data_IF_339377511222
#
_entry.id   IF_339377511222
#
_cell.length_a   1.000
_cell.length_b   1.000
_cell.length_c   1.000
_cell.angle_alpha   90.00
_cell.angle_beta   90.00
_cell.angle_gamma   90.00
#
_symmetry.space_group_name_H-M   'P 1'
#
loop_
_entity.id
_entity.type
_entity.pdbx_description
1 polymer ?
#
# COMPACT_ATOMS: atom_id res chain seq x y z
N UNK A 1 23.69 -1.22 -12.74
CA UNK A 1 22.37 -1.06 -12.20
C UNK A 1 21.23 -1.02 -14.18
N UNK A 2 21.62 -0.46 -14.88
CA UNK A 2 20.64 -0.85 -16.24
C UNK A 2 20.19 -2.46 -16.24
N UNK A 3 21.69 -3.30 -16.11
CA UNK A 3 21.39 -4.87 -15.99
C UNK A 3 20.55 -5.38 -15.14
N UNK A 4 20.52 -5.25 -14.30
CA UNK A 4 20.05 -5.31 -12.81
C UNK A 4 18.20 -4.95 -13.10
N UNK A 5 17.86 -3.61 -13.42
CA UNK A 5 16.64 -2.86 -13.46
C UNK A 5 16.66 -4.33 -14.85
N UNK A 6 16.61 -4.27 -16.18
CA UNK A 6 16.27 -5.26 -16.85
C UNK A 6 16.18 -6.52 -16.65
N UNK A 7 16.80 -7.23 -15.98
CA UNK A 7 16.64 -8.62 -15.27
C UNK A 7 15.26 -8.60 -14.10
N UNK A 8 15.45 -7.72 -13.14
CA UNK A 8 13.99 -7.35 -12.54
C UNK A 8 12.80 -7.09 -12.91
N UNK A 9 12.41 -6.83 -14.43
CA UNK A 9 11.75 -6.50 -14.83
C UNK A 9 11.50 -7.95 -15.49
N UNK A 10 12.02 -8.65 -15.74
CA UNK A 10 11.89 -9.65 -16.09
C UNK A 10 11.54 -10.68 -15.65
N UNK A 11 12.29 -10.82 -14.11
CA UNK A 11 11.58 -11.95 -13.53
C UNK A 11 10.25 -10.97 -12.60
N UNK A 12 9.86 -10.06 -13.06
CA UNK A 12 9.04 -9.76 -11.59
C UNK A 12 7.60 -10.23 -13.41
N UNK A 13 7.65 -9.82 -14.21
CA UNK A 13 6.43 -10.07 -15.62
C UNK A 13 6.75 -11.90 -15.47
N UNK A 14 7.38 -12.90 -14.82
CA UNK A 14 7.62 -14.26 -14.69
C UNK A 14 6.85 -14.83 -13.44
N UNK A 15 6.40 -13.80 -12.61
CA UNK A 15 6.11 -13.98 -10.84
C UNK A 15 4.39 -14.31 -11.72
N UNK A 16 3.93 -15.87 -10.64
CA UNK A 16 2.69 -16.20 -11.07
C UNK A 16 1.54 -15.05 -10.13
N UNK A 17 2.19 -14.05 -9.10
CA UNK A 17 0.89 -13.52 -8.04
C UNK A 17 2.12 -11.65 -7.85
N UNK A 18 0.70 -11.20 -7.74
CA UNK A 18 1.30 -9.75 -7.17
C UNK A 18 2.40 -9.73 -6.22
N UNK A 19 1.60 -10.33 -5.54
CA UNK A 19 2.66 -10.57 -3.79
C UNK A 19 3.73 -11.37 -3.99
N UNK A 20 4.10 -12.37 -4.96
CA UNK A 20 5.40 -12.79 -5.53
C UNK A 20 6.74 -11.98 -5.99
N UNK A 21 5.32 -10.92 -6.88
CA UNK A 21 6.50 -10.29 -7.65
C UNK A 21 6.86 -9.15 -7.10
N UNK A 22 6.39 -8.10 -5.22
CA UNK A 22 6.55 -7.67 -4.73
C UNK A 22 8.11 -8.62 -3.95
N UNK A 23 7.56 -9.64 -3.50
CA UNK A 23 8.99 -9.97 -2.73
C UNK A 23 10.23 -10.19 -3.22
N UNK A 24 9.73 -10.19 -4.86
CA UNK A 24 11.36 -10.55 -5.60
C UNK A 24 11.82 -9.45 -6.07
N UNK A 25 10.93 -8.17 -5.91
CA UNK A 25 11.13 -6.26 -6.05
C UNK A 25 12.13 -6.15 -4.94
N UNK A 26 11.52 -6.54 -3.65
CA UNK A 26 11.99 -6.10 -2.26
C UNK A 26 13.82 -6.40 -2.03
N UNK A 27 13.92 -7.75 -2.70
CA UNK A 27 14.71 -8.49 -2.15
C UNK A 27 15.62 -8.23 -3.74
N UNK A 28 15.40 -7.90 -4.82
CA UNK A 28 16.62 -7.83 -5.63
C UNK A 28 16.86 -6.15 -5.52
N UNK A 29 16.18 -5.41 -5.12
CA UNK A 29 16.18 -3.46 -5.09
C UNK A 29 17.29 -3.71 -3.94
N UNK A 30 17.29 -4.32 -3.08
CA UNK A 30 17.90 -4.38 -1.92
C UNK A 30 19.56 -4.84 -2.15
N UNK A 31 19.53 -5.93 -2.63
CA UNK A 31 20.26 -6.50 -2.99
C UNK A 31 21.43 -5.60 -4.19
N UNK A 32 20.70 -4.99 -5.12
CA UNK A 32 21.54 -4.16 -5.93
C UNK A 32 21.97 -2.88 -5.52
N UNK A 33 21.05 -2.08 -4.14
CA UNK A 33 21.29 -0.61 -3.93
C UNK A 33 22.72 -1.28 -2.49
N UNK A 34 22.87 -2.39 -2.16
CA UNK A 34 23.66 -3.18 -1.11
C UNK A 34 22.81 -2.68 0.32
N UNK A 35 21.49 -2.05 0.50
CA UNK A 35 21.15 -1.36 2.06
C UNK A 35 20.59 -2.54 2.38
N UNK A 36 20.37 -2.42 4.12
CA UNK A 36 19.73 -3.27 4.54
C UNK A 36 18.42 -3.40 4.50
N UNK A 37 17.65 -2.57 4.41
CA UNK A 37 16.17 -2.84 4.20
C UNK A 37 15.41 -2.22 2.77
N UNK A 38 14.60 -3.31 2.05
CA UNK A 38 14.01 -2.46 1.64
C UNK A 38 12.36 -2.84 1.74
N UNK A 39 11.63 -1.93 1.31
CA UNK A 39 10.25 -2.19 1.54
C UNK A 39 9.19 -1.97 0.92
N UNK A 40 7.90 -1.99 0.56
CA UNK A 40 6.95 -1.87 -0.62
C UNK A 40 5.65 -1.50 0.33
N UNK A 41 5.18 -0.33 0.74
CA UNK A 41 3.74 0.20 1.08
C UNK A 41 3.28 0.33 -0.15
N UNK A 42 1.33 -0.01 0.11
CA UNK A 42 0.63 0.22 -1.23
C UNK A 42 -0.18 0.95 -0.62
N UNK A 43 -0.98 1.51 -1.43
CA UNK A 43 -2.42 2.23 -0.88
C UNK A 43 -3.62 1.50 -1.10
N UNK A 44 -4.21 1.19 -0.01
CA UNK A 44 -5.35 0.82 0.38
C UNK A 44 -6.57 1.77 0.54
N UNK A 45 -7.21 1.68 -0.62
CA UNK A 45 -8.43 2.81 -0.96
C UNK A 45 -9.24 2.41 0.25
N UNK A 46 -9.96 1.29 0.32
CA UNK A 46 -10.99 1.29 1.14
C UNK A 46 -10.90 1.55 2.55
N UNK A 47 -9.49 1.29 3.37
CA UNK A 47 -8.69 2.17 4.59
C UNK A 47 -8.07 3.54 4.69
N UNK A 48 -7.95 3.97 3.17
CA UNK A 48 -7.29 5.32 3.20
C UNK A 48 -5.79 5.09 3.94
N UNK A 49 -5.04 4.02 3.63
CA UNK A 49 -3.82 3.95 4.65
C UNK A 49 -2.76 2.97 3.58
N UNK A 50 -1.56 3.21 3.92
CA UNK A 50 -0.55 2.76 3.05
C UNK A 50 0.39 1.56 4.14
N UNK A 51 -0.68 0.34 3.44
CA UNK A 51 -0.51 -0.95 4.01
C UNK A 51 1.16 -1.95 3.61
N UNK A 52 1.57 -2.09 4.55
CA UNK A 52 2.80 -3.02 4.61
C UNK A 52 2.87 -3.93 3.74
N UNK A 53 3.33 -4.59 2.28
CA UNK A 53 2.97 -5.41 1.78
C UNK A 53 4.07 -6.46 1.08
N UNK A 54 4.93 -5.59 0.96
CA UNK A 54 6.53 -6.66 1.20
C UNK A 54 7.49 -5.92 1.87
N UNK A 55 8.90 -6.50 2.45
CA UNK A 55 9.90 -6.37 2.68
C UNK A 55 10.80 -7.09 2.52
N UNK A 56 12.13 -6.83 2.78
CA UNK A 56 13.64 -7.70 2.94
C UNK A 56 14.33 -6.68 4.05
N UNK A 57 14.47 -7.18 5.23
CA UNK A 57 15.07 -6.56 6.19
C UNK A 57 14.59 -6.06 7.26
N UNK A 58 13.20 -6.15 7.37
CA UNK A 58 12.16 -6.11 8.78
C UNK A 58 11.38 -7.36 8.64
N UNK A 59 10.51 -7.15 10.17
CA UNK A 59 9.68 -8.33 10.43
C UNK A 59 8.65 -8.38 9.73
N UNK A 60 8.90 -9.72 8.64
CA UNK A 60 8.04 -9.76 7.62
C UNK A 60 6.68 -10.63 8.32
N UNK A 61 6.54 -10.90 9.62
CA UNK A 61 5.27 -11.07 10.35
C UNK A 61 4.28 -10.04 10.52
N UNK A 62 4.41 -8.96 9.78
CA UNK A 62 3.73 -7.69 10.05
C UNK A 62 3.33 -7.32 8.32
N UNK A 63 4.03 -8.13 7.59
CA UNK A 63 2.96 -7.72 6.10
C UNK A 63 1.59 -7.73 5.95
N UNK A 64 1.21 -7.16 5.64
CA UNK A 64 -0.43 -7.05 5.28
C UNK A 64 -1.34 -6.95 6.95
N UNK A 65 -0.30 -6.79 7.79
CA UNK A 65 -1.28 -6.47 8.70
C UNK A 65 -1.22 -5.47 10.24
N UNK A 66 -0.11 -4.12 9.15
CA UNK A 66 0.93 -2.94 9.64
C UNK A 66 0.17 -2.05 8.63
N UNK A 67 -0.36 -0.92 8.82
CA UNK A 67 -0.49 0.22 7.79
C UNK A 67 -0.45 1.45 8.42
N UNK A 68 0.56 2.24 7.36
CA UNK A 68 0.71 3.94 7.93
C UNK A 68 -0.80 4.67 7.49
N UNK A 69 -0.97 5.99 8.66
CA UNK A 69 -1.63 7.16 7.41
C UNK A 69 -1.04 7.99 7.06
N UNK A 70 -1.70 8.76 5.86
CA UNK A 70 -0.75 9.29 4.71
C UNK A 70 -0.03 10.75 5.76
N UNK A 71 0.09 10.72 6.68
CA UNK A 71 0.42 11.84 7.64
C UNK A 71 1.28 11.38 8.84
N UNK A 72 1.64 10.03 8.62
CA UNK A 72 2.46 9.04 9.54
C UNK A 72 4.25 8.98 8.89
N UNK A 73 4.76 9.59 9.34
CA UNK A 73 5.84 8.94 9.46
C UNK A 73 6.39 9.75 7.89
N UNK A 74 8.02 9.40 7.92
CA UNK A 74 8.69 9.28 6.16
C UNK A 74 7.90 8.95 5.27
N UNK A 75 6.91 7.73 5.51
CA UNK A 75 6.77 7.37 4.34
C UNK A 75 5.11 7.99 3.95
N UNK A 76 4.70 8.00 4.91
CA UNK A 76 3.55 9.33 4.59
C UNK A 76 3.53 10.47 4.25
N UNK A 77 4.87 11.24 4.43
CA UNK A 77 5.60 12.35 3.93
C UNK A 77 5.71 12.31 2.52
N UNK A 78 6.72 11.02 2.12
CA UNK A 78 6.31 10.33 0.40
C UNK A 78 5.05 10.26 -0.01
N UNK A 79 4.47 10.02 0.22
CA UNK A 79 2.65 9.36 -0.01
C UNK A 79 2.21 10.72 -0.35
N UNK A 80 1.97 11.47 0.43
CA UNK A 80 1.48 13.14 0.83
C UNK A 80 1.94 13.78 -0.32
N UNK A 81 3.69 14.00 -0.58
CA UNK A 81 3.86 14.73 -1.77
C UNK A 81 4.38 14.51 -2.81
N UNK A 82 4.02 13.29 -3.14
CA UNK A 82 4.22 12.50 -4.59
C UNK A 82 5.77 12.80 -4.71
N UNK A 83 6.86 12.81 -3.92
CA UNK A 83 8.04 13.28 -4.37
C UNK A 83 8.81 12.20 -3.36
N UNK A 84 10.04 12.29 -4.01
CA UNK A 84 11.15 10.85 -3.74
C UNK A 84 11.65 12.26 -2.53
N UNK A 85 12.23 11.21 -1.14
CA UNK A 85 12.66 11.81 -0.42
C UNK A 85 14.04 11.01 0.53
N UNK A 86 15.43 11.74 -0.06
CA UNK A 86 16.42 11.07 0.30
C UNK A 86 17.47 11.70 1.56
N UNK A 87 17.22 11.16 2.62
CA UNK A 87 17.69 11.20 4.07
C UNK A 87 19.31 10.65 4.28
N UNK A 88 20.01 11.83 5.16
CA UNK A 88 21.10 10.82 5.50
C UNK A 88 21.35 10.25 7.11
N UNK A 89 19.82 11.28 7.77
CA UNK A 89 19.66 11.05 8.72
C UNK A 89 18.26 11.14 8.87
N UNK A 90 17.30 10.00 8.92
CA UNK A 90 16.23 10.20 9.06
C UNK A 90 15.24 10.26 10.71
N UNK A 91 16.17 10.00 12.04
CA UNK A 91 15.88 10.41 12.96
C UNK A 91 15.41 11.97 12.96
N UNK A 92 16.73 12.96 12.32
CA UNK A 92 16.74 14.73 12.54
C UNK A 92 15.28 15.40 11.40
N UNK A 93 14.51 14.14 10.59
CA UNK A 93 13.48 15.16 9.94
C UNK A 93 12.05 15.25 10.81
N UNK A 94 11.12 15.90 10.85
CA UNK A 94 10.07 16.29 11.86
C UNK A 94 9.16 15.66 11.66
N UNK A 95 9.42 14.74 10.80
CA UNK A 95 8.20 13.75 10.27
C UNK A 95 8.85 12.48 10.83
N UNK A 96 9.88 12.11 10.97
CA UNK A 96 9.91 11.00 11.58
C UNK A 96 9.30 10.54 12.73
N UNK A 97 9.08 8.91 12.75
CA UNK A 97 8.59 8.64 13.59
C UNK A 97 8.92 7.13 13.87
N UNK A 98 9.07 6.69 15.22
CA UNK A 98 9.46 4.93 15.39
C UNK A 98 8.37 4.24 15.11
N UNK A 99 8.42 3.30 14.71
CA UNK A 99 7.35 2.25 14.52
C UNK A 99 7.78 0.84 15.24
N UNK A 100 7.39 1.09 16.62
CA UNK A 100 7.49 -0.57 17.41
C UNK A 100 7.23 -1.46 16.69
N UNK A 101 7.82 -2.72 16.60
CA UNK A 101 7.72 -4.09 16.62
C UNK A 101 7.69 -4.31 15.01
N UNK A 102 8.45 -3.54 14.01
CA UNK A 102 8.65 -3.39 12.81
C UNK A 102 10.23 -3.94 12.90
N UNK A 103 10.85 -3.77 13.93
CA UNK A 103 12.87 -4.58 13.65
C UNK A 103 13.32 -3.40 12.97
N UNK A 104 12.56 -2.40 13.13
CA UNK A 104 13.57 -1.33 12.85
C UNK A 104 14.48 -0.59 14.18
N UNK A 105 15.86 -1.32 13.57
CA UNK A 105 16.92 -0.87 13.96
C UNK A 105 16.83 0.45 13.60
N UNK A 106 18.03 1.30 14.63
CA UNK A 106 18.14 2.94 13.85
C UNK A 106 18.82 2.98 12.65
N UNK A 107 17.53 2.87 11.64
CA UNK A 107 18.42 3.15 9.93
C UNK A 107 18.26 4.87 9.89
N UNK A 108 19.68 5.22 9.50
CA UNK A 108 20.17 6.69 9.64
C UNK A 108 19.68 7.03 8.10
N UNK A 109 20.07 5.95 7.22
CA UNK A 109 19.92 6.75 5.54
C UNK A 109 18.49 6.01 5.46
N UNK A 110 17.66 7.06 4.50
CA UNK A 110 16.16 6.58 4.67
C UNK A 110 16.28 7.32 3.06
N UNK A 111 15.72 6.61 1.65
CA UNK A 111 15.33 6.57 0.61
C UNK A 111 14.02 6.39 0.50
N UNK A 112 12.98 7.15 0.12
CA UNK A 112 11.78 6.45 -0.27
C UNK A 112 11.46 7.20 -1.90
N UNK A 113 10.71 6.56 -2.81
CA UNK A 113 10.25 6.86 -4.10
C UNK A 113 8.46 6.75 -3.74
N UNK A 114 7.84 7.21 -4.85
CA UNK A 114 6.49 7.46 -4.25
C UNK A 114 6.20 6.51 -5.83
N UNK A 115 5.22 5.80 -5.88
CA UNK A 115 4.83 4.43 -6.63
C UNK A 115 3.42 5.20 -7.21
N UNK A 116 3.39 5.76 -8.29
CA UNK A 116 2.35 6.26 -9.20
C UNK A 116 2.09 6.13 -10.47
N UNK A 117 0.81 5.99 -10.52
CA UNK A 117 0.19 5.78 -12.36
C UNK A 117 -0.83 6.68 -12.33
N UNK A 118 -0.57 6.61 -13.32
CA UNK A 118 -2.03 8.14 -13.53
C UNK A 118 -2.07 9.23 -13.34
N UNK A 119 -1.72 9.30 -12.09
CA UNK A 119 -1.72 10.18 -11.32
C UNK A 119 -2.11 10.06 -9.75
N UNK A 120 -2.45 8.78 -9.88
CA UNK A 120 -2.86 7.98 -8.56
C UNK A 120 -1.74 7.34 -8.01
N UNK A 121 -1.74 7.53 -6.67
CA UNK A 121 -0.84 7.22 -5.90
C UNK A 121 -1.17 5.94 -5.55
N UNK A 122 -0.41 4.79 -5.68
CA UNK A 122 -0.48 3.75 -5.50
C UNK A 122 0.45 2.67 -4.20
N UNK A 123 1.30 3.44 -3.78
CA UNK A 123 2.02 3.01 -2.37
C UNK A 123 3.19 4.32 -2.63
N UNK A 124 4.65 3.20 -2.09
CA UNK A 124 5.79 4.02 -1.82
C UNK A 124 7.08 2.83 -1.90
N UNK A 125 8.01 3.16 -2.61
CA UNK A 125 9.08 2.01 -2.20
C UNK A 125 9.88 2.94 -1.15
N UNK A 126 10.78 1.97 -0.21
CA UNK A 126 11.37 2.89 0.77
C UNK A 126 13.04 1.47 0.72
N UNK A 127 13.79 2.23 0.70
CA UNK A 127 15.20 1.38 1.35
C UNK A 127 15.90 2.18 2.24
N UNK A 128 16.19 1.64 3.28
CA UNK A 128 17.28 2.35 4.69
C UNK A 128 18.19 1.45 4.86
N UNK A 129 19.24 1.91 5.60
CA UNK A 129 20.68 1.76 5.79
C UNK A 129 21.05 2.23 7.23
N UNK A 130 21.79 1.31 8.05
CA UNK A 130 22.35 1.85 9.50
C UNK A 130 23.16 2.84 9.26
N UNK A 131 23.99 3.04 8.32
CA UNK A 131 24.75 3.80 8.52
C UNK A 131 24.26 5.04 7.85
N UNK A 132 24.94 6.26 9.00
CA UNK A 132 24.94 7.50 7.79
C UNK A 132 25.29 8.29 6.57
N UNK A 133 24.29 7.64 5.52
CA UNK A 133 24.90 8.14 4.37
C UNK A 133 23.81 8.73 3.34
N UNK A 134 24.21 9.55 2.30
CA UNK A 134 23.08 10.41 1.54
C UNK A 134 23.14 9.31 0.43
N UNK A 135 22.26 8.80 -0.23
CA UNK A 135 21.96 7.72 -1.29
C UNK A 135 22.23 9.03 -2.63
N UNK A 136 22.98 8.49 -3.65
CA UNK A 136 23.63 9.06 -4.97
C UNK A 136 22.27 9.36 -5.68
N UNK A 137 22.66 10.24 -7.21
CA UNK A 137 21.88 10.71 -7.94
C UNK A 137 21.07 9.22 -8.82
N UNK A 138 22.56 8.58 -8.69
CA UNK A 138 22.35 7.32 -9.66
C UNK A 138 20.91 6.18 -8.87
N UNK A 139 21.39 6.44 -7.18
CA UNK A 139 20.62 5.09 -6.96
C UNK A 139 19.27 6.09 -6.47
N UNK A 140 19.04 6.85 -6.51
CA UNK A 140 17.59 7.58 -6.39
C UNK A 140 17.03 7.55 -7.59
N UNK A 141 17.81 7.93 -8.85
CA UNK A 141 17.17 7.72 -10.48
C UNK A 141 16.90 6.09 -10.50
N UNK A 142 17.49 5.03 -9.64
CA UNK A 142 17.22 3.41 -9.70
C UNK A 142 16.16 2.96 -9.19
N UNK A 143 16.22 4.18 -8.03
CA UNK A 143 14.74 3.60 -7.66
C UNK A 143 13.41 4.09 -8.18
N UNK A 144 13.27 5.51 -8.62
CA UNK A 144 12.66 5.90 -9.31
C UNK A 144 12.02 4.82 -10.42
N UNK A 145 12.95 4.80 -10.90
CA UNK A 145 12.47 4.04 -11.87
C UNK A 145 11.90 2.86 -11.43
N UNK A 146 12.63 2.17 -10.41
CA UNK A 146 11.61 1.16 -10.31
C UNK A 146 10.18 0.94 -9.45
N UNK A 147 9.99 1.99 -9.40
CA UNK A 147 9.02 2.42 -8.58
C UNK A 147 7.98 2.97 -9.86
N UNK A 148 8.37 3.41 -10.88
CA UNK A 148 7.75 3.66 -12.05
C UNK A 148 7.29 2.08 -12.65
N UNK A 149 8.58 1.66 -12.92
CA UNK A 149 7.75 0.02 -13.45
C UNK A 149 6.79 -0.85 -12.60
N UNK A 150 7.23 -0.55 -11.12
CA UNK A 150 6.25 -1.24 -10.50
C UNK A 150 4.76 -0.69 -10.00
N UNK A 151 4.78 0.60 -10.23
CA UNK A 151 3.22 1.22 -10.41
C UNK A 151 2.43 0.44 -11.75
N UNK A 152 3.26 0.17 -13.40
CA UNK A 152 2.33 -0.15 -13.66
C UNK A 152 2.11 -1.70 -13.69
N UNK A 153 2.63 -2.93 -13.10
CA UNK A 153 2.43 -3.70 -12.68
C UNK A 153 1.01 -3.70 -11.84
N UNK A 154 1.32 -3.09 -10.89
CA UNK A 154 0.68 -2.96 -9.72
C UNK A 154 -1.07 -2.51 -10.41
N UNK A 155 -0.85 -1.30 -10.99
CA UNK A 155 -2.16 -1.20 -12.25
C UNK A 155 -2.78 -2.16 -13.31
N UNK A 156 -1.97 -2.64 -14.05
CA UNK A 156 -2.26 -3.96 -14.45
C UNK A 156 -2.76 -5.19 -13.62
N UNK A 157 -2.39 -5.91 -12.76
CA UNK A 157 -2.88 -6.34 -11.48
C UNK A 157 -4.38 -6.33 -11.19
N UNK A 158 -4.61 -4.95 -10.51
CA UNK A 158 -5.78 -4.45 -10.29
C UNK A 158 -6.88 -4.18 -10.97
N UNK A 159 -6.46 -4.20 -12.61
CA UNK A 159 -7.81 -4.31 -13.48
C UNK A 159 -7.58 -6.02 -13.79
N UNK A 160 -6.82 -6.57 -14.10
CA UNK A 160 -7.14 -8.23 -13.85
C UNK A 160 -8.13 -8.23 -13.16
N UNK A 161 -7.77 -8.13 -11.30
CA UNK A 161 -8.81 -8.68 -10.62
C UNK A 161 -10.35 -8.48 -10.98
N UNK A 162 -10.42 -6.87 -11.40
CA UNK A 162 -12.00 -6.88 -11.46
C UNK A 162 -12.30 -7.07 -12.92
N UNK A 163 -11.67 -7.49 -13.87
CA UNK A 163 -11.79 -8.45 -14.53
C UNK A 163 -12.52 -9.56 -14.23
N UNK A 164 -12.03 -10.57 -13.13
CA UNK A 164 -12.00 -11.56 -12.81
C UNK A 164 -13.13 -12.00 -11.57
N UNK A 165 -13.55 -10.88 -10.98
CA UNK A 165 -14.88 -10.36 -10.22
C UNK A 165 -16.23 -10.53 -11.03
N UNK A 166 -15.68 -9.30 -11.99
CA UNK A 166 -17.14 -9.52 -12.96
C UNK A 166 -17.12 -10.77 -13.70
N UNK A 167 -16.00 -11.43 -13.92
CA UNK A 167 -16.44 -12.88 -15.04
C UNK A 167 -17.47 -13.82 -13.61
N UNK A 168 -17.22 -13.99 -12.77
CA UNK A 168 -18.08 -14.66 -11.69
C UNK A 168 -19.76 -14.07 -11.73
N UNK A 169 -20.12 -13.98 -12.37
CA UNK A 169 -21.99 -13.90 -12.40
C UNK A 169 -22.26 -15.26 -12.22
N UNK A 170 -23.03 -15.50 -11.35
CA UNK A 170 -23.38 -17.11 -11.62
C UNK A 170 -24.44 -17.28 -12.51
N UNK A 171 -23.93 -18.30 -13.44
CA UNK A 171 -25.20 -18.67 -14.49
C UNK A 171 -25.88 -19.21 -13.67
N UNK A 172 -27.17 -18.45 -13.10
CA UNK A 172 -28.60 -19.19 -12.73
C UNK A 172 -29.07 -20.31 -14.09
N UNK A 173 -28.33 -21.51 -14.08
CA UNK A 173 -29.09 -22.50 -14.93
C UNK A 173 -30.15 -22.42 -14.96
N UNK A 174 -31.21 -22.10 -15.14
CA UNK A 174 -32.31 -22.88 -15.96
C UNK A 174 -33.50 -23.34 -15.25
N UNK A 175 -34.56 -23.08 -15.60
CA UNK A 175 -35.81 -23.66 -16.08
C UNK A 175 -37.02 -24.64 -15.35
N UNK A 176 -37.42 -24.59 -14.94
CA UNK A 176 -38.47 -25.70 -14.39
C UNK A 176 -39.41 -24.94 -13.70
N UNK A 177 -40.66 -24.84 -14.73
CA UNK A 177 -41.61 -23.69 -14.44
C UNK A 177 -42.37 -25.20 -13.50
N UNK A 178 -43.33 -24.83 -12.73
CA UNK A 178 -44.53 -25.39 -12.11
C UNK A 178 -44.83 -24.42 -11.64
N UNK A 179 -46.46 -23.73 -11.85
CA UNK A 179 -47.41 -23.12 -11.45
C UNK A 179 -47.87 -24.46 -10.41
N UNK A 180 -48.46 -23.44 -8.99
CA UNK A 180 -49.48 -23.60 -8.11
C UNK A 180 -49.54 -23.36 -7.31
N UNK A 181 -50.67 -21.91 -6.44
CA UNK A 181 -51.13 -22.22 -5.72
C UNK A 181 -51.31 -21.09 -4.58
N UNK A 182 -51.39 -19.84 -4.77
CA UNK A 182 -52.75 -19.39 -3.82
C UNK A 182 -52.09 -18.97 -1.99
N UNK A 183 -52.51 -17.70 -1.54
CA UNK A 183 -52.51 -17.14 -0.77
C UNK A 183 -52.42 -17.15 0.28
N UNK A 184 -51.30 -16.13 1.10
CA UNK A 184 -52.16 -15.28 1.93
C UNK A 184 -51.71 -13.84 2.81
N UNK A 185 -51.46 -13.11 3.04
CA UNK A 185 -51.20 -11.78 3.74
C UNK A 185 -51.19 -11.91 5.53
N UNK A 186 -50.19 -10.69 5.73
CA UNK A 186 -50.42 -10.09 6.76
C UNK A 186 -48.57 -10.36 7.45
N UNK A 187 -48.24 -9.27 7.59
CA UNK A 187 -48.49 -8.18 8.34
C UNK A 187 -47.13 -7.15 9.07
N UNK A 188 -46.99 -6.23 8.63
CA UNK A 188 -46.92 -5.02 9.70
C UNK A 188 -45.53 -4.99 10.62
N UNK A 189 -44.57 -3.97 10.27
CA UNK A 189 -43.55 -3.88 11.38
C UNK A 189 -42.64 -2.85 10.91
N UNK A 190 -43.52 -1.54 10.82
CA UNK A 190 -42.32 -0.11 10.70
C UNK A 190 -41.63 0.06 12.26
N UNK A 191 -40.40 0.29 12.08
CA UNK A 191 -39.46 0.73 13.01
C UNK A 191 -38.37 1.86 12.46
N UNK A 192 -39.21 2.95 12.12
CA UNK A 192 -37.92 3.77 12.26
C UNK A 192 -37.26 3.95 13.45
N UNK A 193 -35.98 4.61 13.67
CA UNK A 193 -35.31 5.00 14.77
C UNK A 193 -34.35 5.57 14.74
N UNK A 194 -34.89 6.95 14.49
CA UNK A 194 -33.88 8.38 14.48
C UNK A 194 -33.19 8.42 15.75
N UNK A 195 -32.03 8.76 15.45
CA UNK A 195 -31.08 9.15 16.61
C UNK A 195 -30.74 10.92 16.77
N UNK A 196 -31.77 11.14 17.55
CA UNK A 196 -31.48 12.58 17.85
C UNK A 196 -30.62 13.14 18.59
N UNK A 197 -29.91 13.97 18.83
CA UNK A 197 -28.42 14.65 19.00
C UNK A 197 -29.41 15.60 20.31
N UNK A 198 -28.27 15.53 21.53
CA UNK A 198 -28.58 16.58 22.23
C UNK A 198 -27.52 17.65 22.66
N UNK A 199 -28.16 18.83 22.26
CA UNK A 199 -27.38 20.41 22.00
C UNK A 199 -26.86 20.38 23.35
N UNK A 200 -26.24 21.29 23.04
CA UNK A 200 -25.51 22.11 24.35
C UNK A 200 -26.14 22.75 25.36
N UNK A 201 -25.38 22.97 26.56
CA UNK A 201 -26.18 24.44 27.57
C UNK A 201 -24.95 25.30 27.93
N UNK A 202 -24.53 25.88 27.23
CA UNK A 202 -23.90 27.14 27.92
C UNK A 202 -23.77 27.68 29.58
N UNK A 203 -23.20 27.67 30.20
CA UNK A 203 -23.17 28.70 31.40
C UNK A 203 -22.02 29.00 31.65
N UNK A 204 -21.90 30.41 31.70
CA UNK A 204 -21.58 31.83 31.68
C UNK A 204 -21.36 32.42 33.91
N UNK A 205 -19.76 32.24 33.60
CA UNK A 205 -19.36 33.55 34.72
C UNK A 205 -20.40 33.68 36.12
N UNK A 206 -19.21 33.91 37.38
CA UNK A 206 -18.81 35.20 37.14
C UNK A 206 -16.83 34.96 37.11
#
# INVERSE_FOLDING_TARGET
>A
MLEVLRRLIQDVNAADSLEDALVLIVAQVRAAMQTDVCTIYLHDKPSEKLIFRATEGLNKDKVGQFGLSFDEGLVGWVATREEPLNLDDASAHPQFQWVEGLGEEPFNAFLGAPIVHQRDLLGVLVVQQGDHRRFSEDEEAFLITVSAQLAGLIAHAELAGVIRESATVPEDSDGGARLSGVAACSGIGIGIAAWVSPHADLQTVP
#
